data_IF_022502721112
#
_entry.id   IF_022502721112
#
_cell.length_a   1.000
_cell.length_b   1.000
_cell.length_c   1.000
_cell.angle_alpha   90.00
_cell.angle_beta   90.00
_cell.angle_gamma   90.00
#
_symmetry.space_group_name_H-M   'P 1'
#
loop_
_entity.id
_entity.type
_entity.pdbx_description
1 polymer ?
#
# COMPACT_ATOMS: atom_id res chain seq x y z
N UNK A 1 -1.23 -4.57 -44.33
CA UNK A 1 -1.49 -3.84 -45.94
C UNK A 1 -2.31 -5.61 -46.68
N UNK A 2 -3.82 -4.52 -46.32
CA UNK A 2 -4.87 -5.72 -47.18
C UNK A 2 -3.82 -5.89 -48.71
N UNK A 3 -4.33 -6.70 -49.18
CA UNK A 3 -3.41 -7.25 -50.85
C UNK A 3 -4.57 -6.71 -51.45
N UNK A 4 -4.31 -5.54 -52.12
CA UNK A 4 -5.39 -4.99 -53.02
C UNK A 4 -5.47 -5.89 -54.76
N UNK A 5 -5.97 -6.92 -54.77
CA UNK A 5 -5.71 -7.49 -55.58
C UNK A 5 -7.71 -7.05 -56.58
N UNK A 6 -7.53 -6.83 -57.34
CA UNK A 6 -8.70 -6.33 -58.75
C UNK A 6 -9.02 -7.23 -58.23
N UNK A 7 -10.54 -6.93 -58.03
CA UNK A 7 -11.99 -7.71 -57.93
C UNK A 7 -11.93 -8.73 -59.33
N UNK A 8 -11.74 -10.30 -59.36
CA UNK A 8 -12.06 -11.04 -60.49
C UNK A 8 -13.77 -10.91 -60.88
N UNK A 9 -13.98 -10.48 -60.64
CA UNK A 9 -15.53 -9.85 -60.97
C UNK A 9 -16.65 -8.56 -60.77
N UNK A 10 -16.88 -7.98 -61.93
CA UNK A 10 -17.70 -6.70 -61.44
C UNK A 10 -18.45 -6.95 -60.92
N UNK A 11 -19.26 -7.97 -60.20
CA UNK A 11 -20.41 -8.37 -59.32
C UNK A 11 -19.58 -7.94 -58.01
N UNK A 12 -18.35 -8.24 -57.81
CA UNK A 12 -17.53 -8.25 -56.47
C UNK A 12 -17.09 -7.34 -56.49
N UNK A 13 -16.90 -6.19 -57.34
CA UNK A 13 -16.64 -4.77 -57.41
C UNK A 13 -17.60 -4.26 -57.16
N UNK A 14 -18.51 -4.03 -57.31
CA UNK A 14 -19.81 -3.08 -56.70
C UNK A 14 -20.39 -3.46 -55.69
N UNK A 15 -19.94 -4.63 -54.74
CA UNK A 15 -20.07 -5.11 -53.67
C UNK A 15 -19.42 -4.53 -52.83
N UNK A 16 -17.81 -4.64 -53.29
CA UNK A 16 -17.17 -3.96 -52.04
C UNK A 16 -16.99 -2.39 -52.21
N UNK A 17 -17.14 -1.80 -53.15
CA UNK A 17 -17.81 0.00 -53.49
C UNK A 17 -18.78 0.33 -52.12
N UNK A 18 -20.11 -0.74 -52.08
CA UNK A 18 -20.71 -0.44 -51.40
C UNK A 18 -20.51 -0.43 -50.10
N UNK A 19 -19.10 -1.81 -49.77
CA UNK A 19 -18.81 -2.11 -48.33
C UNK A 19 -18.17 -1.16 -47.59
N UNK A 20 -17.07 -0.35 -48.69
CA UNK A 20 -15.96 0.36 -48.42
C UNK A 20 -16.02 1.73 -47.45
N UNK A 21 -17.69 2.27 -48.61
CA UNK A 21 -18.09 3.59 -47.97
C UNK A 21 -17.96 3.65 -46.39
N UNK A 22 -18.93 2.48 -45.25
CA UNK A 22 -18.61 2.49 -43.94
C UNK A 22 -17.71 1.78 -43.22
N UNK A 23 -17.21 0.90 -44.25
CA UNK A 23 -16.21 -0.10 -43.52
C UNK A 23 -14.65 0.51 -42.82
N UNK A 24 -14.29 1.80 -43.28
CA UNK A 24 -13.35 1.95 -42.99
C UNK A 24 -13.78 3.05 -41.56
N UNK A 25 -14.84 3.70 -41.37
CA UNK A 25 -15.17 4.18 -40.49
C UNK A 25 -15.66 3.34 -39.10
N UNK A 26 -15.92 2.23 -39.60
CA UNK A 26 -16.46 0.96 -38.35
C UNK A 26 -15.06 0.37 -37.97
N UNK A 27 -14.22 0.25 -38.78
CA UNK A 27 -12.76 -0.38 -38.40
C UNK A 27 -12.43 0.89 -37.49
N UNK A 28 -11.89 2.02 -37.70
CA UNK A 28 -11.62 2.98 -36.99
C UNK A 28 -12.43 3.46 -35.48
N UNK A 29 -13.46 2.99 -35.30
CA UNK A 29 -14.13 3.02 -34.64
C UNK A 29 -14.03 1.98 -33.59
N UNK A 30 -14.06 1.28 -33.89
CA UNK A 30 -13.39 -0.22 -33.05
C UNK A 30 -11.89 -0.05 -32.77
N UNK A 31 -11.33 0.34 -33.65
CA UNK A 31 -10.02 0.93 -33.19
C UNK A 31 -9.89 1.70 -32.02
N UNK A 32 -10.42 2.81 -31.88
CA UNK A 32 -10.74 3.75 -30.84
C UNK A 32 -11.37 2.99 -29.56
N UNK A 33 -12.39 2.13 -29.61
CA UNK A 33 -12.88 1.45 -28.42
C UNK A 33 -11.71 0.60 -27.51
N UNK A 34 -10.63 0.00 -28.98
CA UNK A 34 -9.82 -0.90 -27.73
C UNK A 34 -8.82 -0.11 -27.10
N UNK A 35 -8.15 0.74 -27.64
CA UNK A 35 -7.60 2.40 -27.13
C UNK A 35 -8.65 3.02 -25.87
N UNK A 36 -9.49 3.06 -25.76
CA UNK A 36 -10.30 3.61 -25.08
C UNK A 36 -10.67 2.34 -23.53
N UNK A 37 -10.71 1.53 -23.81
CA UNK A 37 -10.68 -0.02 -23.06
C UNK A 37 -9.29 -0.14 -22.48
N UNK A 38 -8.34 -0.14 -22.73
CA UNK A 38 -6.76 -0.18 -23.04
C UNK A 38 -6.56 0.91 -21.79
N UNK A 39 -6.95 2.64 -22.22
CA UNK A 39 -6.65 3.35 -21.35
C UNK A 39 -7.38 3.57 -19.90
N UNK A 40 -8.39 3.64 -19.90
CA UNK A 40 -9.59 3.00 -18.69
C UNK A 40 -8.52 1.96 -18.07
N UNK A 41 -8.16 0.57 -18.61
CA UNK A 41 -7.52 -0.26 -17.60
C UNK A 41 -6.74 0.15 -16.86
N UNK A 42 -5.71 0.88 -17.79
CA UNK A 42 -4.66 1.51 -17.44
C UNK A 42 -4.73 2.12 -15.95
N UNK A 43 -5.57 3.40 -16.37
CA UNK A 43 -6.30 3.93 -15.10
C UNK A 43 -6.54 3.50 -14.11
N UNK A 44 -7.42 2.30 -14.13
CA UNK A 44 -7.91 1.69 -13.01
C UNK A 44 -6.63 1.16 -12.34
N UNK A 45 -5.91 0.54 -12.56
CA UNK A 45 -4.68 -0.42 -12.55
C UNK A 45 -3.75 0.74 -11.46
N UNK A 46 -3.21 1.74 -12.26
CA UNK A 46 -2.37 2.70 -11.85
C UNK A 46 -3.44 3.58 -10.27
N UNK A 47 -4.49 3.92 -10.87
CA UNK A 47 -5.29 4.39 -9.22
C UNK A 47 -5.22 3.51 -8.27
N UNK A 48 -5.68 2.36 -8.23
CA UNK A 48 -5.88 0.99 -7.07
C UNK A 48 -4.63 0.96 -6.18
N UNK A 49 -3.44 0.90 -7.48
CA UNK A 49 -1.68 0.65 -6.64
C UNK A 49 -1.75 2.05 -5.96
N UNK A 50 -1.91 3.59 -6.30
CA UNK A 50 -1.71 4.46 -5.74
C UNK A 50 -3.15 4.77 -4.19
N UNK A 51 -3.71 4.20 -4.15
CA UNK A 51 -4.59 3.99 -3.58
C UNK A 51 -3.81 2.93 -1.96
N UNK A 52 -3.32 2.03 -2.79
CA UNK A 52 -2.90 0.72 -2.12
C UNK A 52 -1.51 1.38 -1.05
N UNK A 53 -1.10 1.99 -1.84
CA UNK A 53 0.18 2.99 -1.84
C UNK A 53 0.33 4.08 0.01
N UNK A 54 -1.35 4.42 -0.46
CA UNK A 54 -1.66 5.76 0.68
C UNK A 54 -2.22 5.29 1.80
N UNK A 55 -2.18 3.63 1.73
CA UNK A 55 -2.53 2.88 2.98
C UNK A 55 -1.09 2.82 3.97
N UNK A 56 0.21 2.22 3.32
CA UNK A 56 0.82 2.48 3.93
C UNK A 56 1.94 3.64 4.72
N UNK A 57 1.35 3.15 5.92
CA UNK A 57 2.31 4.31 6.78
C UNK A 57 3.44 4.26 7.12
N UNK A 58 4.49 5.40 6.49
CA UNK A 58 5.98 5.12 6.91
C UNK A 58 6.34 6.34 7.55
N UNK A 59 5.92 5.95 9.46
CA UNK A 59 6.84 7.07 9.83
C UNK A 59 7.86 6.17 10.09
N UNK A 60 8.59 7.24 9.90
CA UNK A 60 10.22 7.28 10.55
C UNK A 60 10.46 7.95 11.98
N UNK A 61 10.44 7.79 13.21
CA UNK A 61 10.07 8.50 14.49
C UNK A 61 11.79 8.98 14.51
N UNK A 62 11.88 10.12 14.94
CA UNK A 62 12.93 10.86 15.65
C UNK A 62 13.02 11.02 16.93
N UNK A 63 14.04 10.57 17.51
CA UNK A 63 14.74 10.77 18.73
C UNK A 63 15.27 12.10 19.10
N UNK A 64 15.38 12.85 20.35
CA UNK A 64 16.04 13.90 20.14
C UNK A 64 15.89 14.18 22.00
N UNK A 65 16.79 13.75 22.69
CA UNK A 65 17.50 13.82 23.83
C UNK A 65 17.89 15.32 24.16
N UNK A 66 16.75 15.68 25.43
CA UNK A 66 16.78 17.20 25.83
C UNK A 66 18.06 17.02 26.93
N UNK A 67 18.89 17.59 26.76
CA UNK A 67 19.77 18.10 28.67
C UNK A 67 18.78 19.16 29.42
N UNK A 68 19.26 18.55 30.77
CA UNK A 68 18.39 19.57 31.56
C UNK A 68 18.13 21.09 31.16
N UNK A 69 19.24 21.38 30.63
CA UNK A 69 19.22 22.97 30.29
C UNK A 69 18.62 23.23 28.84
N UNK A 70 18.10 22.50 28.34
CA UNK A 70 17.08 22.95 27.09
C UNK A 70 17.58 22.66 25.35
N UNK A 71 19.02 22.13 25.56
CA UNK A 71 19.70 21.81 24.85
C UNK A 71 19.27 20.77 23.85
N UNK A 72 18.89 20.63 22.71
CA UNK A 72 18.62 19.60 22.12
C UNK A 72 19.80 18.82 21.49
N UNK A 73 20.27 17.76 22.04
CA UNK A 73 20.80 17.01 20.84
C UNK A 73 20.61 16.03 20.20
N UNK A 74 20.99 15.77 18.75
CA UNK A 74 20.44 15.02 18.07
C UNK A 74 21.05 13.58 18.35
N UNK A 75 19.62 12.43 19.13
CA UNK A 75 19.89 11.14 19.38
C UNK A 75 19.88 10.64 17.78
N UNK A 76 20.57 9.87 17.18
CA UNK A 76 20.85 8.83 16.32
C UNK A 76 18.97 8.75 15.68
N UNK A 77 19.25 8.02 14.19
CA UNK A 77 18.29 6.94 13.95
C UNK A 77 17.77 6.15 15.30
N UNK A 78 16.49 5.98 15.29
CA UNK A 78 16.10 4.52 16.29
C UNK A 78 16.71 3.67 15.26
N UNK A 79 17.24 2.67 15.65
CA UNK A 79 17.41 1.30 15.43
C UNK A 79 16.05 0.75 15.02
N UNK A 80 15.50 -0.02 13.47
CA UNK A 80 14.19 -0.71 13.12
C UNK A 80 13.85 -1.69 14.11
N UNK A 81 13.77 -1.26 15.08
CA UNK A 81 12.99 -2.80 15.89
C UNK A 81 12.17 -3.88 15.31
N UNK A 82 13.34 -4.83 14.72
CA UNK A 82 12.73 -5.97 14.22
C UNK A 82 12.02 -6.66 15.33
N UNK A 83 10.70 -7.53 14.91
CA UNK A 83 9.10 -7.38 15.91
C UNK A 83 9.88 -8.34 16.99
N UNK A 84 9.58 -7.58 17.90
CA UNK A 84 10.29 -8.29 19.20
C UNK A 84 9.99 -9.77 19.57
N UNK A 85 11.25 -10.40 19.89
CA UNK A 85 11.26 -12.08 19.91
C UNK A 85 9.90 -12.55 21.21
N UNK A 86 9.70 -13.27 20.55
CA UNK A 86 8.70 -14.56 21.42
C UNK A 86 8.77 -14.52 22.91
N UNK A 87 9.92 -14.68 23.42
CA UNK A 87 10.51 -15.16 24.11
C UNK A 87 10.53 -13.88 25.39
N UNK A 88 10.86 -12.11 24.95
CA UNK A 88 10.90 -11.10 25.24
C UNK A 88 8.93 -11.09 25.83
N UNK A 89 8.36 -11.00 24.33
CA UNK A 89 6.88 -10.64 24.68
C UNK A 89 6.04 -11.67 25.91
N UNK A 90 6.72 -12.84 25.98
CA UNK A 90 6.18 -13.83 26.69
C UNK A 90 6.90 -13.17 28.41
N UNK A 91 8.25 -12.56 28.43
CA UNK A 91 8.67 -12.34 30.04
C UNK A 91 8.21 -11.22 30.21
N UNK A 92 7.89 -9.98 29.20
CA UNK A 92 6.89 -9.04 29.77
C UNK A 92 5.40 -9.49 30.24
N UNK A 93 5.22 -9.87 29.47
CA UNK A 93 3.47 -10.56 29.67
C UNK A 93 3.81 -10.94 31.15
N UNK A 94 4.33 -11.79 31.65
CA UNK A 94 4.47 -12.41 32.55
C UNK A 94 4.95 -12.00 33.67
N UNK A 95 5.79 -10.78 33.56
CA UNK A 95 6.00 -9.92 34.59
C UNK A 95 4.91 -9.10 34.59
N UNK A 96 4.14 -8.85 33.97
CA UNK A 96 3.10 -7.84 33.75
C UNK A 96 1.91 -8.64 34.66
N UNK A 97 1.91 -9.58 34.36
CA UNK A 97 0.34 -10.70 35.33
C UNK A 97 0.84 -10.66 36.47
N UNK A 98 2.06 -10.51 37.16
CA UNK A 98 2.79 -11.20 38.37
C UNK A 98 2.58 -10.01 39.17
N UNK A 99 3.31 -8.75 38.44
CA UNK A 99 2.68 -7.60 39.18
C UNK A 99 1.52 -7.22 39.25
N UNK A 100 0.79 -7.42 38.26
CA UNK A 100 -1.02 -6.79 38.85
C UNK A 100 -1.62 -7.98 39.96
N UNK A 101 -1.19 -9.60 39.77
CA UNK A 101 -1.59 -10.41 40.74
C UNK A 101 -1.47 -10.31 42.11
N UNK A 102 0.10 -9.79 42.20
CA UNK A 102 0.81 -9.99 43.39
C UNK A 102 0.26 -8.74 44.86
N UNK A 103 0.29 -9.57 45.80
CA UNK A 103 -0.98 -8.37 47.11
C UNK A 103 0.35 -8.60 48.07
N UNK A 104 1.03 -7.53 48.57
CA UNK A 104 1.92 -7.67 49.76
C UNK A 104 1.38 -7.11 50.60
N UNK A 105 1.70 -7.03 52.23
CA UNK A 105 1.36 -6.34 53.22
C UNK A 105 2.36 -4.88 52.81
N UNK A 106 3.67 -5.04 52.67
CA UNK A 106 5.20 -3.52 52.34
C UNK A 106 4.32 -3.22 51.77
N UNK A 107 4.49 -1.34 51.97
CA UNK A 107 3.60 -0.26 51.23
C UNK A 107 4.45 -0.47 49.93
N UNK A 108 5.74 -0.29 50.20
CA UNK A 108 7.00 0.36 49.40
C UNK A 108 7.07 -0.72 48.09
N UNK A 109 6.72 -2.27 48.81
CA UNK A 109 6.74 -3.29 47.29
C UNK A 109 5.55 -3.13 46.21
N UNK A 110 4.19 -3.19 47.07
CA UNK A 110 3.46 -3.09 46.73
C UNK A 110 3.45 -1.70 45.91
N UNK A 111 3.40 -0.85 46.07
CA UNK A 111 4.00 0.79 45.10
C UNK A 111 4.33 0.25 44.00
N UNK A 112 5.21 -0.84 44.09
CA UNK A 112 6.62 -0.74 42.79
C UNK A 112 5.55 -1.76 41.89
N UNK A 113 4.97 -3.00 42.56
CA UNK A 113 3.87 -3.46 41.61
C UNK A 113 2.96 -2.60 41.06
N UNK A 114 2.28 -1.64 41.44
CA UNK A 114 1.58 -0.40 40.96
C UNK A 114 2.55 -0.06 39.63
N UNK A 115 3.12 0.69 39.97
CA UNK A 115 4.30 1.43 39.24
C UNK A 115 4.70 0.55 37.75
N UNK A 116 5.04 -0.41 38.07
CA UNK A 116 5.36 -1.70 37.09
C UNK A 116 4.51 -2.34 36.10
N UNK A 117 3.06 -1.82 36.63
CA UNK A 117 1.67 -2.11 35.68
C UNK A 117 1.51 -0.86 34.92
N UNK A 118 1.36 0.50 35.20
CA UNK A 118 1.44 1.24 34.84
C UNK A 118 2.33 1.97 33.78
N UNK A 119 3.75 1.67 33.95
CA UNK A 119 4.79 2.36 33.65
C UNK A 119 4.68 1.51 32.02
N UNK A 120 4.14 0.52 31.51
CA UNK A 120 4.12 -0.30 30.31
C UNK A 120 3.49 0.38 29.31
#
# INVERSE_FOLDING_TARGET
MAANRPPDSPYLAARQEWTERYGSYVQAARAWRIVGILGLSMAVIGFTYAMYLSTQVKLVPYIVEVDKLGTSVTAGFPQQIEYADARVVRATLGNFITSLKSITPDAVVQKQYIDRTYAL
#
